data_IF_331307461028
#
_entry.id   IF_331307461028
#
_cell.length_a   1.000
_cell.length_b   1.000
_cell.length_c   1.000
_cell.angle_alpha   90.00
_cell.angle_beta   90.00
_cell.angle_gamma   90.00
#
_symmetry.space_group_name_H-M   'P 1'
#
loop_
_entity.id
_entity.type
_entity.pdbx_description
1 polymer ?
#
# COMPACT_ATOMS: atom_id res chain seq x y z
N UNK A 1 0.25 -17.46 13.81
CA UNK A 1 1.70 -17.55 13.76
C UNK A 1 2.32 -16.20 14.71
N UNK A 2 3.31 -16.47 15.21
CA UNK A 2 4.55 -15.59 15.83
C UNK A 2 4.61 -14.18 14.78
N UNK A 3 4.14 -12.73 14.83
CA UNK A 3 4.99 -11.70 14.41
C UNK A 3 6.28 -11.39 14.66
N UNK A 4 6.77 -10.56 13.41
CA UNK A 4 8.49 -10.83 13.55
C UNK A 4 8.84 -9.58 14.18
N UNK A 5 8.14 -8.46 14.31
CA UNK A 5 8.17 -7.28 15.03
C UNK A 5 8.21 -7.64 16.69
N UNK A 6 7.66 -9.28 16.92
CA UNK A 6 7.75 -9.17 18.48
C UNK A 6 8.68 -10.15 18.59
N UNK A 7 9.52 -10.28 17.43
CA UNK A 7 11.07 -11.29 17.97
C UNK A 7 12.36 -10.13 17.34
N UNK A 8 11.85 -9.72 16.74
CA UNK A 8 12.83 -8.31 16.67
C UNK A 8 13.62 -7.65 18.31
N UNK A 9 14.95 -7.43 18.43
CA UNK A 9 15.19 -6.74 19.28
C UNK A 9 14.93 -5.10 19.77
N UNK A 10 14.56 -4.51 20.51
CA UNK A 10 14.31 -3.40 20.55
C UNK A 10 15.27 -2.63 20.44
N UNK A 11 14.73 -1.52 19.58
CA UNK A 11 15.62 -0.17 19.18
C UNK A 11 16.73 0.53 20.15
N UNK A 12 17.71 0.88 19.94
CA UNK A 12 18.48 1.49 20.87
C UNK A 12 17.87 3.23 20.99
N UNK A 13 17.11 3.32 19.96
CA UNK A 13 16.60 4.78 19.85
C UNK A 13 15.59 4.81 18.90
N UNK A 14 14.81 5.35 19.18
CA UNK A 14 13.31 5.33 18.09
C UNK A 14 13.61 7.45 18.31
N UNK A 15 13.62 7.37 16.67
CA UNK A 15 13.71 8.80 16.26
C UNK A 15 11.34 9.30 16.42
N UNK A 16 11.78 10.85 16.80
CA UNK A 16 10.47 11.03 16.92
C UNK A 16 9.90 11.47 15.41
N UNK A 17 8.05 11.00 15.03
CA UNK A 17 7.79 11.20 13.75
C UNK A 17 7.63 12.34 13.81
N UNK A 18 7.92 13.55 12.98
CA UNK A 18 7.93 14.62 12.05
C UNK A 18 7.03 14.85 11.37
N UNK A 19 7.00 14.36 10.50
CA UNK A 19 5.85 14.33 8.78
C UNK A 19 5.53 12.86 8.72
N UNK A 20 3.96 13.03 8.44
CA UNK A 20 3.60 11.34 8.07
C UNK A 20 2.62 11.49 6.42
N UNK A 21 3.18 11.32 5.69
CA UNK A 21 2.52 11.27 4.30
C UNK A 21 1.75 10.53 4.41
N UNK A 22 0.19 10.14 4.57
CA UNK A 22 -1.26 9.71 4.19
C UNK A 22 -1.59 9.43 2.53
N UNK A 23 -0.44 9.31 1.86
CA UNK A 23 -0.46 9.59 0.51
C UNK A 23 -0.69 8.22 -0.01
N UNK A 24 -1.47 7.66 -0.54
CA UNK A 24 -1.81 6.45 -1.64
C UNK A 24 0.05 6.16 -2.36
N UNK A 25 0.13 4.98 -3.02
CA UNK A 25 1.31 5.17 -4.26
C UNK A 25 0.68 5.74 -5.22
N UNK A 26 1.81 6.25 -5.91
CA UNK A 26 1.11 6.61 -7.78
C UNK A 26 0.77 8.51 -7.00
N UNK A 27 0.98 9.34 -6.04
CA UNK A 27 0.31 10.77 -6.14
C UNK A 27 1.59 10.94 -5.55
N UNK A 28 2.57 10.99 -5.88
CA UNK A 28 4.07 11.61 -6.10
C UNK A 28 4.81 10.99 -4.65
N UNK A 29 4.55 10.44 -3.91
CA UNK A 29 5.36 9.54 -3.16
C UNK A 29 6.91 9.49 -2.99
N UNK A 30 7.28 9.38 -4.28
CA UNK A 30 8.68 9.49 -4.29
C UNK A 30 9.44 10.78 -4.31
N UNK A 31 8.49 11.58 -5.21
CA UNK A 31 9.08 13.06 -5.12
C UNK A 31 9.08 13.14 -3.44
N UNK A 32 7.95 13.18 -3.03
CA UNK A 32 8.08 13.67 -1.59
C UNK A 32 9.01 13.30 -0.70
N UNK A 33 9.98 11.73 -1.10
CA UNK A 33 10.65 10.67 -0.36
C UNK A 33 11.71 11.27 -0.64
N UNK A 34 12.39 11.55 -2.16
CA UNK A 34 13.15 12.57 -2.30
C UNK A 34 13.37 14.01 -2.04
N UNK A 35 12.23 14.81 -1.86
CA UNK A 35 12.04 16.32 -1.35
C UNK A 35 12.74 16.45 0.55
N UNK A 36 11.44 15.19 0.70
CA UNK A 36 12.07 15.40 2.93
C UNK A 36 13.56 15.03 2.45
N UNK A 37 13.97 14.19 2.02
CA UNK A 37 15.66 14.02 2.16
C UNK A 37 16.78 15.12 2.13
N UNK A 38 15.90 16.04 0.86
CA UNK A 38 16.83 17.09 0.17
C UNK A 38 16.31 18.00 1.54
N UNK A 39 15.51 18.32 2.88
CA UNK A 39 14.95 19.12 3.78
C UNK A 39 15.88 18.69 5.03
N UNK A 40 16.62 17.45 5.00
CA UNK A 40 17.27 17.05 6.12
C UNK A 40 16.39 15.99 7.16
N UNK A 41 14.92 15.20 6.44
CA UNK A 41 14.46 14.29 6.92
C UNK A 41 15.32 13.30 6.57
N UNK A 42 14.98 12.22 7.35
CA UNK A 42 14.69 10.43 7.16
C UNK A 42 13.76 9.94 6.92
N UNK A 43 13.44 9.82 5.66
CA UNK A 43 12.21 9.51 4.98
C UNK A 43 12.56 8.24 5.49
N UNK A 44 11.11 7.20 5.25
CA UNK A 44 11.11 5.99 5.16
C UNK A 44 9.74 5.84 3.72
N UNK A 45 10.51 4.87 2.99
CA UNK A 45 9.32 4.90 1.86
C UNK A 45 9.60 3.46 1.46
N UNK A 46 8.99 2.76 0.22
CA UNK A 46 8.49 1.39 -0.20
C UNK A 46 10.89 1.48 -0.96
N UNK A 47 10.84 2.32 -0.69
CA UNK A 47 12.41 2.12 -1.55
C UNK A 47 13.57 1.83 -0.41
N UNK A 48 13.14 2.06 0.80
CA UNK A 48 13.91 1.72 1.99
C UNK A 48 13.67 0.22 2.37
N UNK A 49 12.04 0.04 2.66
CA UNK A 49 11.85 -1.14 2.68
C UNK A 49 12.67 -2.39 1.69
N UNK A 50 12.80 -2.05 0.47
CA UNK A 50 13.14 -2.82 -0.35
C UNK A 50 14.88 -3.00 -0.10
N UNK A 51 15.53 -1.85 0.12
CA UNK A 51 16.78 -1.37 0.65
C UNK A 51 17.25 -2.75 1.84
N UNK A 52 16.22 -2.55 2.68
CA UNK A 52 16.51 -2.96 4.01
C UNK A 52 15.82 -4.55 4.47
N UNK A 53 15.40 -4.62 2.80
CA UNK A 53 15.64 -6.59 3.12
C UNK A 53 14.25 -7.02 3.10
N UNK A 54 14.32 -8.24 3.58
CA UNK A 54 12.98 -9.49 4.09
C UNK A 54 12.16 -8.71 4.88
N UNK A 55 13.12 -8.33 6.10
CA UNK A 55 12.41 -8.29 7.13
C UNK A 55 11.77 -7.18 7.19
N UNK A 56 11.41 -5.86 6.37
CA UNK A 56 10.49 -4.72 6.49
C UNK A 56 9.64 -5.13 5.24
N UNK A 57 9.73 -6.08 4.40
CA UNK A 57 8.56 -6.92 3.86
C UNK A 57 7.98 -7.76 4.37
N UNK A 58 8.24 -8.10 5.21
CA UNK A 58 7.85 -9.18 6.13
C UNK A 58 6.48 -8.42 7.22
N UNK A 59 7.23 -7.38 7.68
CA UNK A 59 7.22 -6.61 8.78
C UNK A 59 5.21 -6.17 8.41
N UNK A 60 5.79 -5.25 7.08
CA UNK A 60 4.46 -4.66 6.43
C UNK A 60 3.58 -5.82 6.08
N UNK A 61 3.98 -6.67 5.29
CA UNK A 61 2.99 -7.78 5.19
C UNK A 61 2.30 -8.06 6.47
N UNK A 62 2.86 -8.60 7.50
CA UNK A 62 2.06 -9.18 8.83
C UNK A 62 1.62 -7.64 9.37
N UNK A 63 1.73 -6.23 9.33
CA UNK A 63 1.12 -5.37 9.99
C UNK A 63 -0.28 -5.15 9.03
N UNK A 64 -0.16 -5.58 8.02
CA UNK A 64 -1.72 -5.72 7.08
C UNK A 64 -2.47 -6.80 7.44
N UNK A 65 -1.96 -7.77 7.57
CA UNK A 65 -2.48 -9.10 7.18
C UNK A 65 -3.20 -9.05 9.01
N UNK A 66 -2.55 -8.52 10.25
CA UNK A 66 -3.30 -8.46 11.87
C UNK A 66 -4.84 -7.46 11.23
N UNK A 67 -4.45 -6.20 10.62
CA UNK A 67 -5.52 -5.42 10.48
C UNK A 67 -6.58 -5.54 9.97
N UNK A 68 -6.25 -6.20 8.79
CA UNK A 68 -7.17 -6.18 7.49
C UNK A 68 -7.80 -7.60 7.53
N UNK A 69 -7.08 -8.95 8.14
CA UNK A 69 -7.39 -10.09 7.40
C UNK A 69 -7.12 -11.21 8.59
N UNK A 70 -7.52 -10.79 9.85
CA UNK A 70 -7.62 -11.27 11.09
C UNK A 70 -6.33 -11.54 11.48
N UNK A 71 -5.05 -11.54 10.65
CA UNK A 71 -3.92 -12.47 11.30
C UNK A 71 -2.88 -12.32 12.51
N UNK A 72 -4.15 -11.87 13.27
CA UNK A 72 -3.49 -11.69 15.06
C UNK A 72 -3.51 -9.99 15.51
N UNK A 73 -2.99 -10.12 16.70
CA UNK A 73 -2.90 -8.59 17.00
C UNK A 73 -2.45 -7.44 16.32
N UNK A 74 -3.44 -6.55 15.69
CA UNK A 74 -3.23 -5.25 15.00
C UNK A 74 -1.59 -4.62 15.68
N UNK A 75 -1.01 -3.66 14.62
CA UNK A 75 0.57 -3.29 15.28
C UNK A 75 -0.18 -1.72 15.65
N UNK A 76 0.29 -1.69 16.87
CA UNK A 76 0.36 -0.06 17.82
C UNK A 76 1.16 0.47 17.60
N UNK A 77 1.53 1.78 18.06
CA UNK A 77 2.35 2.49 18.75
C UNK A 77 4.04 1.80 19.10
N UNK A 78 4.12 0.47 19.73
CA UNK A 78 5.02 -0.04 20.05
C UNK A 78 5.40 -0.64 18.71
N UNK A 79 5.00 -1.41 18.07
CA UNK A 79 5.19 -1.78 17.13
C UNK A 79 5.81 -0.84 15.47
N UNK A 80 4.88 -0.27 15.42
CA UNK A 80 5.63 0.86 14.31
C UNK A 80 6.71 1.62 14.97
N UNK A 81 7.00 2.28 16.05
CA UNK A 81 8.23 2.86 16.42
C UNK A 81 9.07 1.84 16.39
N UNK A 82 9.13 -0.01 16.75
CA UNK A 82 10.23 -1.10 16.51
C UNK A 82 10.52 -0.87 14.94
N UNK A 83 9.83 -0.88 14.17
CA UNK A 83 9.68 -1.11 12.59
C UNK A 83 10.35 0.07 11.96
N UNK A 84 9.90 1.20 12.43
CA UNK A 84 10.44 2.87 11.62
C UNK A 84 10.99 3.83 12.70
N UNK A 85 12.07 3.20 13.98
CA UNK A 85 12.82 3.53 14.64
C UNK A 85 13.45 4.67 14.13
N UNK A 86 14.35 4.29 12.94
CA UNK A 86 15.35 4.92 11.89
C UNK A 86 14.73 6.26 11.44
N UNK A 87 13.55 6.30 11.04
CA UNK A 87 12.98 7.28 10.11
C UNK A 87 12.10 8.24 10.90
N UNK A 88 12.30 9.30 10.73
CA UNK A 88 11.58 10.96 11.09
C UNK A 88 10.40 10.92 10.24
N UNK A 89 10.38 10.44 9.17
CA UNK A 89 9.58 11.08 8.29
C UNK A 89 8.55 9.52 7.50
N UNK A 90 7.40 9.31 7.42
CA UNK A 90 6.72 7.96 7.04
C UNK A 90 6.31 8.33 6.27
N UNK A 91 6.32 7.36 4.34
CA UNK A 91 5.60 7.46 3.69
C UNK A 91 4.74 6.39 3.16
N UNK A 92 3.74 6.62 2.92
CA UNK A 92 3.13 5.41 1.68
C UNK A 92 2.63 4.42 3.02
N UNK A 93 2.93 3.57 3.88
CA UNK A 93 2.63 2.87 5.10
C UNK A 93 0.89 3.56 6.11
N UNK A 94 1.59 4.95 6.42
CA UNK A 94 0.57 5.38 7.09
C UNK A 94 -1.14 5.29 6.50
N UNK A 95 -0.95 5.30 5.06
CA UNK A 95 -2.60 5.28 4.38
C UNK A 95 -3.11 4.38 4.50
N UNK A 96 -3.13 3.17 5.47
CA UNK A 96 -3.60 1.47 5.80
C UNK A 96 -3.83 1.68 7.21
N UNK A 97 -2.93 2.78 8.08
CA UNK A 97 -3.24 2.78 9.68
C UNK A 97 -3.13 4.56 9.82
N UNK A 98 -4.60 5.13 9.42
CA UNK A 98 -4.40 6.28 9.43
C UNK A 98 -5.15 6.72 11.24
N UNK A 99 -6.21 5.78 11.12
CA UNK A 99 -6.14 6.10 12.80
C UNK A 99 -4.90 5.49 14.13
N UNK A 100 -4.84 5.12 13.74
CA UNK A 100 -3.39 4.58 14.47
C UNK A 100 -1.93 5.42 14.54
N UNK A 101 -1.63 6.09 13.41
CA UNK A 101 -0.45 7.03 13.30
C UNK A 101 -1.13 8.00 13.61
N UNK A 102 -2.33 8.76 13.43
CA UNK A 102 -3.18 10.05 14.17
C UNK A 102 -2.60 10.09 15.71
N UNK A 103 -3.46 8.93 16.22
CA UNK A 103 -3.10 9.07 17.46
C UNK A 103 -1.92 8.63 18.51
N UNK A 104 -1.12 7.81 17.63
CA UNK A 104 0.21 7.75 18.60
C UNK A 104 1.11 9.14 17.88
N UNK A 105 1.15 9.62 16.89
CA UNK A 105 2.20 10.26 16.97
C UNK A 105 1.07 12.19 16.22
N UNK A 106 0.50 12.25 17.60
CA UNK A 106 -0.40 13.71 17.50
C UNK A 106 0.25 14.85 16.98
N UNK A 107 1.79 15.28 17.33
CA UNK A 107 2.50 15.83 17.18
C UNK A 107 3.24 16.09 16.10
N UNK A 108 3.37 15.33 14.99
CA UNK A 108 3.60 15.26 13.34
C UNK A 108 3.01 15.86 12.45
N UNK A 109 3.35 16.54 11.25
CA UNK A 109 2.79 16.95 10.65
C UNK A 109 2.41 16.18 9.31
N UNK A 110 1.31 16.22 9.06
CA UNK A 110 0.51 15.38 7.99
C UNK A 110 0.50 16.07 7.05
N UNK A 111 0.59 15.44 5.58
CA UNK A 111 0.57 15.41 4.22
C UNK A 111 -0.60 14.42 3.62
N UNK A 112 -1.33 15.16 3.01
CA UNK A 112 -1.99 14.34 2.13
C UNK A 112 -1.85 15.09 0.62
N UNK A 113 -1.61 14.67 -0.71
CA UNK A 113 -1.72 14.99 -1.78
C UNK A 113 -2.75 14.19 -2.85
N UNK A 114 -3.07 15.46 -3.32
CA UNK A 114 -4.23 14.83 -4.30
C UNK A 114 -3.98 15.07 -5.72
N UNK A 115 -4.85 13.92 -6.38
CA UNK A 115 -4.52 13.65 -7.87
C UNK A 115 -6.05 13.17 -8.39
N UNK A 116 -6.47 13.98 -9.69
CA UNK A 116 -7.13 12.85 -10.79
C UNK A 116 -6.80 12.10 -10.43
N UNK A 117 -8.76 11.14 -10.10
CA UNK A 117 -8.97 9.35 -9.71
C UNK A 117 -8.17 8.70 -11.72
N UNK A 118 -8.81 9.38 -12.20
CA UNK A 118 -8.69 8.69 -13.50
C UNK A 118 -7.25 9.03 -14.62
N UNK A 119 -6.69 9.80 -13.95
CA UNK A 119 -4.81 10.00 -14.38
C UNK A 119 -4.37 8.89 -12.80
N UNK A 120 -4.78 8.69 -11.44
CA UNK A 120 -4.36 8.29 -10.88
C UNK A 120 -4.44 6.47 -10.79
N UNK A 121 -6.37 6.39 -11.48
CA UNK A 121 -5.90 4.52 -11.34
C UNK A 121 -4.82 4.55 -12.67
N UNK A 122 -5.04 5.13 -14.08
CA UNK A 122 -3.98 4.72 -15.23
C UNK A 122 -2.13 4.25 -14.97
N UNK A 123 -2.13 5.26 -13.90
CA UNK A 123 -0.79 5.42 -13.14
C UNK A 123 -0.72 4.42 -12.26
N UNK A 124 -1.47 3.90 -11.56
CA UNK A 124 -1.83 2.66 -10.50
C UNK A 124 -1.44 1.54 -11.34
N UNK A 125 -2.22 1.54 -12.09
CA UNK A 125 -2.55 -0.21 -13.32
C UNK A 125 -0.69 0.04 -13.93
N UNK A 126 -0.49 0.77 -14.57
CA UNK A 126 0.73 0.65 -15.38
C UNK A 126 2.17 0.38 -13.64
N UNK A 127 1.52 0.11 -13.09
CA UNK A 127 2.95 0.21 -12.65
C UNK A 127 2.57 -0.70 -10.94
N UNK A 128 2.28 -0.35 -10.01
CA UNK A 128 1.81 -1.39 -8.71
C UNK A 128 0.29 -2.76 -9.34
N UNK A 129 -0.45 -2.21 -9.81
CA UNK A 129 -0.84 -2.79 -11.16
C UNK A 129 -0.63 -4.15 -11.18
N UNK A 130 0.50 -3.93 -12.36
CA UNK A 130 1.52 -4.56 -13.23
C UNK A 130 2.22 -5.84 -12.01
N UNK A 131 2.54 -5.19 -11.12
CA UNK A 131 3.54 -5.84 -9.99
C UNK A 131 2.61 -7.25 -9.26
N UNK A 132 1.54 -6.40 -9.07
CA UNK A 132 0.51 -7.43 -8.04
C UNK A 132 0.01 -9.04 -8.64
N UNK A 133 0.04 -8.79 -10.47
CA UNK A 133 -0.48 -9.34 -11.74
C UNK A 133 1.13 -10.36 -11.51
N UNK A 134 2.00 -9.56 -11.90
CA UNK A 134 3.21 -10.40 -12.21
C UNK A 134 3.86 -11.28 -10.84
N UNK A 135 3.78 -11.19 -9.80
CA UNK A 135 4.01 -12.14 -8.59
C UNK A 135 3.32 -13.17 -8.58
N UNK A 136 2.55 -13.39 -9.50
CA UNK A 136 1.24 -14.78 -9.84
C UNK A 136 2.04 -15.51 -10.60
N UNK A 137 2.92 -14.72 -11.77
CA UNK A 137 3.69 -15.46 -13.15
C UNK A 137 5.16 -15.98 -12.93
N UNK A 138 5.40 -16.51 -13.84
CA UNK A 138 6.64 -17.00 -14.26
C UNK A 138 7.23 -15.72 -14.59
N UNK A 139 8.51 -15.29 -13.59
CA UNK A 139 9.39 -16.21 -12.85
C UNK A 139 9.18 -16.06 -11.65
N UNK A 140 8.57 -14.99 -11.23
CA UNK A 140 8.44 -14.84 -10.08
C UNK A 140 7.94 -15.70 -8.99
N UNK A 141 6.48 -16.38 -9.45
CA UNK A 141 5.97 -17.32 -8.73
C UNK A 141 7.11 -18.84 -8.44
N UNK A 142 7.82 -19.01 -9.29
CA UNK A 142 9.27 -19.91 -9.01
C UNK A 142 10.02 -19.06 -8.76
N UNK A 143 10.62 -18.34 -9.01
CA UNK A 143 11.91 -17.70 -8.15
C UNK A 143 11.76 -17.21 -6.45
N UNK A 144 10.08 -17.22 -6.59
CA UNK A 144 10.16 -17.32 -4.73
C UNK A 144 10.98 -18.04 -3.96
N UNK A 145 10.66 -19.39 -4.16
CA UNK A 145 11.21 -20.66 -3.66
C UNK A 145 12.62 -20.65 -3.54
N UNK A 146 13.23 -19.84 -4.16
CA UNK A 146 14.78 -20.08 -4.18
C UNK A 146 15.16 -18.42 -3.60
N UNK A 147 14.65 -17.61 -3.27
CA UNK A 147 15.19 -16.09 -2.54
C UNK A 147 13.86 -16.05 -1.55
N UNK A 148 14.30 -15.72 -0.57
CA UNK A 148 13.48 -15.08 0.71
C UNK A 148 13.20 -13.93 0.51
N UNK A 149 13.96 -12.79 0.31
CA UNK A 149 14.19 -11.29 -0.08
C UNK A 149 12.12 -11.72 -1.52
N UNK A 150 12.70 -12.25 -2.76
CA UNK A 150 11.84 -12.43 -3.68
C UNK A 150 10.19 -13.09 -2.79
N UNK A 151 10.65 -14.06 -2.07
CA UNK A 151 9.46 -14.32 -1.46
C UNK A 151 9.08 -13.05 -0.49
N UNK A 152 9.44 -12.94 0.00
CA UNK A 152 9.15 -11.64 1.16
C UNK A 152 8.15 -10.63 0.43
N UNK A 153 8.76 -10.66 -0.99
CA UNK A 153 7.73 -9.21 -1.75
C UNK A 153 7.21 -9.63 -2.21
N UNK A 154 6.77 -11.26 -3.09
CA UNK A 154 5.94 -11.58 -2.94
C UNK A 154 4.48 -11.87 -2.30
N UNK A 155 4.66 -12.51 -1.18
CA UNK A 155 3.87 -12.14 -0.02
C UNK A 155 3.27 -10.72 0.33
N UNK A 156 4.54 -9.78 0.62
CA UNK A 156 3.44 -8.35 0.61
C UNK A 156 2.81 -7.72 -0.60
N UNK A 157 3.34 -8.15 -1.58
CA UNK A 157 2.06 -7.72 -2.97
C UNK A 157 0.98 -8.22 -3.28
N UNK A 158 1.27 -9.59 -2.54
CA UNK A 158 -0.15 -10.59 -2.43
C UNK A 158 -1.13 -10.21 -1.46
N UNK A 159 -0.56 -9.85 -0.43
CA UNK A 159 -1.53 -9.12 0.59
C UNK A 159 -2.10 -8.08 0.34
N UNK A 160 -0.82 -6.59 -0.50
CA UNK A 160 -1.40 -5.86 -0.62
C UNK A 160 -2.59 -5.41 -1.22
N UNK A 161 -2.76 -6.49 -2.65
CA UNK A 161 -3.93 -6.33 -3.23
C UNK A 161 -5.14 -6.84 -3.02
N UNK A 162 -4.76 -8.20 -1.98
CA UNK A 162 -5.69 -8.74 -0.71
C UNK A 162 -6.51 -7.41 -0.36
N UNK A 163 -5.61 -6.23 0.29
CA UNK A 163 -6.32 -5.58 1.52
C UNK A 163 -6.74 -4.24 0.26
N UNK A 164 -6.39 -3.93 -0.65
CA UNK A 164 -7.03 -3.06 -1.32
C UNK A 164 -8.22 -3.30 -1.91
N UNK A 165 -8.76 -4.52 -2.21
CA UNK A 165 -10.15 -5.43 -2.46
C UNK A 165 -10.72 -5.20 -1.23
N UNK A 166 -10.47 -5.54 -0.21
CA UNK A 166 -10.90 -5.79 1.07
C UNK A 166 -11.46 -3.79 1.47
N UNK A 167 -10.81 -2.92 1.37
CA UNK A 167 -10.85 -1.79 1.85
C UNK A 167 -11.74 -1.03 0.87
N UNK A 168 -11.70 -1.73 0.09
CA UNK A 168 -12.74 -0.97 -1.67
C UNK A 168 -13.99 -1.44 -1.43
N UNK A 169 -14.00 -3.18 -0.92
CA UNK A 169 -15.70 -3.62 -0.72
C UNK A 169 -16.08 -2.96 0.72
N UNK A 170 -15.70 -2.77 1.81
CA UNK A 170 -15.62 -2.15 2.78
C UNK A 170 -16.35 -0.75 3.12
N UNK A 171 -15.44 -0.38 1.99
CA UNK A 171 -15.73 1.20 1.35
C UNK A 171 -16.82 1.62 0.64
N UNK A 172 -17.27 0.38 -0.31
CA UNK A 172 -18.59 0.68 -1.12
C UNK A 172 -19.74 0.67 -0.19
N UNK A 173 -19.93 -0.51 0.96
CA UNK A 173 -21.07 -1.18 1.71
C UNK A 173 -21.17 0.23 2.69
N UNK A 174 -20.33 0.92 2.90
CA UNK A 174 -20.84 2.10 3.67
C UNK A 174 -21.28 3.49 2.46
N UNK A 175 -21.15 3.03 1.56
CA UNK A 175 -21.87 4.66 0.72
C UNK A 175 -23.20 4.24 0.12
N UNK A 176 -24.36 5.22 0.41
CA UNK A 176 -25.10 4.95 0.20
C UNK A 176 -25.53 4.95 -1.22
N UNK A 177 -26.09 4.04 -2.15
CA UNK A 177 -26.53 4.14 -3.59
C UNK A 177 -25.36 3.12 -4.33
N UNK A 178 -24.63 2.25 -3.27
CA UNK A 178 -23.04 1.32 -4.23
C UNK A 178 -24.00 0.55 -5.24
N UNK A 179 -25.25 -0.43 -5.21
CA UNK A 179 -25.67 -0.91 -6.02
C UNK A 179 -26.10 -0.73 -7.73
N UNK A 180 -25.81 0.24 -8.23
CA UNK A 180 -25.85 0.80 -9.15
C UNK A 180 -25.21 0.78 -10.12
N UNK A 181 -24.06 1.24 -9.16
CA UNK A 181 -22.52 1.25 -9.57
C UNK A 181 -21.97 -0.45 -9.98
N UNK A 182 -21.96 -1.29 -9.49
CA UNK A 182 -21.74 -2.30 -9.71
C UNK A 182 -22.04 -2.91 -10.85
N UNK A 183 -23.68 -2.83 -11.52
CA UNK A 183 -23.82 -3.17 -12.73
C UNK A 183 -22.92 -2.16 -13.96
N UNK A 184 -22.57 -1.50 -13.91
CA UNK A 184 -21.64 -0.80 -14.52
C UNK A 184 -20.28 -1.00 -15.22
N UNK A 185 -19.67 -1.90 -13.52
CA UNK A 185 -18.37 -1.80 -13.95
C UNK A 185 -18.44 -3.14 -14.30
N UNK A 186 -19.39 -4.58 -13.91
CA UNK A 186 -19.05 -5.95 -14.34
C UNK A 186 -19.92 -5.95 -15.96
N UNK A 187 -20.31 -4.34 -16.46
CA UNK A 187 -20.86 -4.25 -17.87
C UNK A 187 -19.64 -4.47 -18.82
N UNK A 188 -18.44 -3.79 -18.36
CA UNK A 188 -16.97 -3.78 -18.71
C UNK A 188 -16.23 -4.49 -18.85
N UNK A 189 -16.34 -5.54 -18.10
CA UNK A 189 -15.20 -6.90 -17.78
C UNK A 189 -15.80 -8.03 -18.50
N UNK A 190 -17.02 -7.97 -19.19
CA UNK A 190 -16.77 -9.34 -19.87
C UNK A 190 -16.47 -9.57 -21.11
N UNK A 191 -15.15 -10.30 -21.36
CA UNK A 191 -15.07 -10.87 -22.82
C UNK A 191 -16.06 -11.19 -23.76
N UNK A 192 -16.50 -10.40 -24.63
CA UNK A 192 -16.88 -11.06 -25.60
C UNK A 192 -18.37 -10.08 -25.91
N UNK A 193 -18.07 -8.43 -26.46
CA UNK A 193 -19.26 -8.27 -27.58
C UNK A 193 -18.75 -7.39 -28.50
N UNK A 194 -17.93 -7.71 -29.39
CA UNK A 194 -17.43 -6.84 -30.60
C UNK A 194 -19.01 -6.38 -31.12
N UNK A 195 -19.53 -4.57 -30.91
CA UNK A 195 -20.29 -4.02 -31.56
C UNK A 195 -20.04 -3.08 -32.66
N UNK A 196 -20.12 -3.50 -33.93
CA UNK A 196 -19.69 -3.03 -35.11
C UNK A 196 -20.01 -1.49 -35.27
N UNK A 197 -19.12 -0.66 -35.72
CA UNK A 197 -19.08 0.94 -36.42
C UNK A 197 -20.51 0.49 -37.08
N UNK A 198 -21.49 1.76 -37.07
CA UNK A 198 -22.54 2.48 -37.85
C UNK A 198 -22.37 3.90 -37.43
N UNK A 199 -22.21 4.79 -38.43
CA UNK A 199 -22.49 5.89 -38.67
C UNK A 199 -23.96 5.53 -39.05
N UNK A 200 -24.84 6.57 -39.10
CA UNK A 200 -25.47 7.93 -39.57
C UNK A 200 -25.17 9.06 -39.24
N UNK A 201 -24.84 10.13 -39.76
CA UNK A 201 -25.70 11.34 -40.29
C UNK A 201 -26.65 12.40 -39.35
N UNK A 202 -26.75 13.18 -38.94
CA UNK A 202 -27.56 14.49 -38.82
C UNK A 202 -28.84 13.73 -39.38
N UNK A 203 -30.30 14.51 -38.90
CA UNK A 203 -30.29 15.71 -37.93
C UNK A 203 -30.71 15.51 -36.61
#
# INVERSE_FOLDING_TARGET
MSRLVDSLPEPARVRDKKVIVLSRSRMGTFSLYQALAVLGYKPYHMAEALKNGENDLIMMEQAMRCKFLGGGKPYGKPEFDKWLANYDAIIEIPQFFIPEFVDSYPDAKFILTERDIDSWATSFRNTAGKVFEDVRHFPWNVTRLLDPLIAAFCDANTTWDEVIFVTATLGQERRPGSQDQQKRINYRSAPGSRETTDHPCSW
#
